data_IF_770553721011
#
_entry.id   IF_770553721011
#
_cell.length_a   1.000
_cell.length_b   1.000
_cell.length_c   1.000
_cell.angle_alpha   90.00
_cell.angle_beta   90.00
_cell.angle_gamma   90.00
#
_symmetry.space_group_name_H-M   'P 1'
#
loop_
_entity.id
_entity.type
_entity.pdbx_description
1 polymer ?
#
# COMPACT_ATOMS: atom_id res chain seq x y z
N UNK A 1 -24.55 -17.77 48.96
CA UNK A 1 -25.54 -16.92 48.22
C UNK A 1 -25.35 -15.79 47.08
N UNK A 2 -26.09 -15.99 45.71
CA UNK A 2 -26.22 -17.12 44.61
C UNK A 2 -25.60 -17.15 43.58
N UNK A 3 -24.94 -18.36 42.73
CA UNK A 3 -24.72 -18.03 41.31
C UNK A 3 -25.98 -17.91 40.30
N UNK A 4 -26.27 -17.35 39.18
CA UNK A 4 -26.78 -16.95 38.36
C UNK A 4 -26.89 -17.60 37.23
N UNK A 5 -26.51 -19.14 36.79
CA UNK A 5 -26.09 -19.62 35.08
C UNK A 5 -27.34 -19.62 34.09
N UNK A 6 -26.90 -19.27 33.23
CA UNK A 6 -28.24 -18.64 32.01
C UNK A 6 -27.45 -19.34 30.70
N UNK A 7 -26.96 -20.13 30.30
CA UNK A 7 -26.75 -20.75 29.10
C UNK A 7 -28.28 -21.32 28.00
N UNK A 8 -29.04 -20.86 27.34
CA UNK A 8 -30.03 -21.85 26.68
C UNK A 8 -29.97 -22.36 25.56
N UNK A 9 -29.91 -23.40 25.25
CA UNK A 9 -29.76 -24.16 23.67
C UNK A 9 -31.05 -23.99 23.19
N UNK A 10 -31.43 -23.67 22.12
CA UNK A 10 -31.91 -24.68 21.02
C UNK A 10 -32.03 -24.12 19.43
N UNK A 11 -31.63 -24.38 18.82
CA UNK A 11 -31.44 -25.64 17.53
C UNK A 11 -32.61 -24.79 16.56
N UNK A 12 -32.55 -25.53 15.26
CA UNK A 12 -33.44 -25.41 13.87
C UNK A 12 -32.37 -25.18 12.98
N UNK A 13 -31.99 -26.07 11.76
CA UNK A 13 -32.10 -26.71 10.79
C UNK A 13 -32.77 -25.92 9.45
N UNK A 14 -31.79 -25.97 8.81
CA UNK A 14 -32.27 -26.76 6.89
C UNK A 14 -31.47 -26.66 5.98
N UNK A 15 -31.87 -27.23 4.95
CA UNK A 15 -30.49 -27.54 3.85
C UNK A 15 -31.21 -26.87 2.69
N UNK A 16 -30.22 -26.83 1.44
CA UNK A 16 -30.84 -26.35 -0.07
C UNK A 16 -29.57 -26.66 -0.55
N UNK A 17 -30.07 -27.59 -1.55
CA UNK A 17 -29.41 -27.81 -2.45
C UNK A 17 -29.72 -27.49 -4.03
N UNK A 18 -28.63 -27.16 -4.58
CA UNK A 18 -29.21 -26.08 -6.00
C UNK A 18 -28.02 -26.73 -7.19
N UNK A 19 -28.39 -27.23 -8.34
CA UNK A 19 -27.74 -27.73 -9.38
C UNK A 19 -27.29 -26.82 -10.20
N UNK A 20 -25.65 -27.05 -10.62
CA UNK A 20 -25.18 -26.47 -12.00
C UNK A 20 -25.25 -26.97 -13.28
N UNK A 21 -26.00 -26.80 -14.04
CA UNK A 21 -25.82 -27.01 -15.80
C UNK A 21 -24.72 -26.90 -16.48
N UNK A 22 -24.13 -27.79 -17.33
CA UNK A 22 -23.39 -27.26 -18.23
C UNK A 22 -23.58 -28.17 -19.31
N UNK A 23 -23.99 -27.54 -20.76
CA UNK A 23 -24.10 -28.00 -21.52
C UNK A 23 -22.58 -27.47 -22.72
N UNK A 24 -22.18 -28.56 -23.35
CA UNK A 24 -21.64 -28.14 -24.72
C UNK A 24 -21.91 -28.87 -25.94
N UNK A 25 -21.64 -27.55 -26.58
CA UNK A 25 -22.10 -27.57 -28.12
C UNK A 25 -20.99 -28.53 -28.85
N UNK A 26 -21.47 -29.22 -29.86
CA UNK A 26 -21.48 -29.68 -31.23
C UNK A 26 -19.88 -29.25 -31.64
N UNK A 27 -18.72 -30.35 -31.98
CA UNK A 27 -17.87 -30.38 -33.28
C UNK A 27 -18.35 -30.83 -34.22
N UNK A 28 -18.14 -29.97 -35.80
CA UNK A 28 -18.22 -30.10 -37.14
C UNK A 28 -17.27 -29.81 -37.88
N UNK A 29 -16.23 -30.84 -38.19
CA UNK A 29 -14.91 -30.48 -39.25
C UNK A 29 -15.11 -32.01 -40.17
N UNK A 30 -15.05 -31.64 -41.20
CA UNK A 30 -14.37 -33.01 -42.28
C UNK A 30 -14.78 -32.83 -43.61
N UNK A 31 -13.57 -31.50 -43.77
CA UNK A 31 -14.25 -31.30 -45.81
C UNK A 31 -13.61 -31.93 -46.80
N UNK A 32 -14.17 -32.77 -47.61
CA UNK A 32 -13.27 -33.35 -48.70
C UNK A 32 -11.90 -33.13 -49.68
N UNK A 33 -11.31 -33.89 -49.86
CA UNK A 33 -10.01 -33.97 -50.25
C UNK A 33 -10.44 -35.17 -51.76
N UNK A 34 -9.78 -34.59 -52.93
CA UNK A 34 -9.22 -35.05 -54.00
C UNK A 34 -9.57 -34.10 -54.99
N UNK A 35 -8.83 -33.42 -55.91
CA UNK A 35 -7.14 -34.09 -56.85
C UNK A 35 -7.77 -34.19 -58.12
N UNK A 36 -6.98 -33.92 -59.18
CA UNK A 36 -6.72 -32.68 -60.19
C UNK A 36 -6.80 -32.97 -61.67
N UNK A 37 -7.23 -31.45 -61.79
CA UNK A 37 -6.95 -32.04 -64.13
C UNK A 37 -5.79 -30.54 -64.48
N UNK A 38 -4.71 -31.36 -65.25
CA UNK A 38 -4.18 -30.62 -65.94
C UNK A 38 -4.05 -31.64 -67.38
N UNK A 39 -2.81 -30.95 -68.61
CA UNK A 39 -3.26 -29.29 -68.81
C UNK A 39 -3.38 -29.61 -70.23
N UNK A 40 -3.47 -28.35 -70.77
CA UNK A 40 -3.22 -28.18 -72.58
C UNK A 40 -2.46 -27.58 -73.27
N UNK A 41 -1.85 -27.27 -74.18
CA UNK A 41 -0.77 -26.24 -74.82
C UNK A 41 -1.34 -25.25 -75.76
N UNK A 42 -0.49 -24.27 -76.06
CA UNK A 42 -0.49 -22.97 -76.78
C UNK A 42 -0.84 -21.36 -76.50
N UNK A 43 -0.13 -20.48 -77.08
CA UNK A 43 0.94 -19.99 -78.31
C UNK A 43 0.87 -18.68 -77.67
N UNK A 44 2.09 -18.37 -78.03
CA UNK A 44 2.44 -16.95 -77.52
C UNK A 44 2.36 -15.99 -77.98
N UNK A 45 1.90 -14.86 -77.47
CA UNK A 45 1.61 -13.55 -77.31
C UNK A 45 2.39 -12.16 -76.84
N UNK A 46 2.03 -11.12 -77.48
CA UNK A 46 3.19 -10.26 -77.48
C UNK A 46 3.16 -9.74 -75.57
N UNK A 47 4.35 -8.83 -75.24
CA UNK A 47 4.48 -8.26 -74.36
C UNK A 47 3.99 -7.22 -74.23
N UNK A 48 3.40 -6.36 -73.34
CA UNK A 48 2.77 -5.08 -72.89
C UNK A 48 4.03 -4.78 -71.54
N UNK A 49 4.55 -3.19 -72.25
CA UNK A 49 5.36 -2.85 -71.25
C UNK A 49 4.25 -2.39 -69.81
N UNK A 50 4.98 -2.85 -68.88
CA UNK A 50 4.76 -2.36 -67.59
C UNK A 50 4.98 -1.26 -66.96
N UNK A 51 4.02 -0.23 -66.37
CA UNK A 51 3.96 0.93 -65.78
C UNK A 51 4.43 0.54 -64.22
N UNK A 52 5.56 1.56 -63.86
CA UNK A 52 5.95 0.88 -62.67
C UNK A 52 5.07 1.23 -61.64
N UNK A 53 4.71 0.44 -60.86
CA UNK A 53 4.06 0.41 -59.52
C UNK A 53 3.73 1.62 -58.88
N UNK A 54 3.09 2.49 -58.90
CA UNK A 54 2.68 3.16 -57.53
C UNK A 54 2.99 2.82 -56.33
N UNK A 55 4.21 4.00 -55.43
CA UNK A 55 4.77 3.47 -54.34
C UNK A 55 3.27 3.27 -53.04
N UNK A 56 2.85 2.45 -52.93
CA UNK A 56 2.11 1.67 -51.92
C UNK A 56 1.86 3.04 -50.52
N UNK A 57 0.90 3.53 -49.79
CA UNK A 57 1.29 4.31 -48.79
C UNK A 57 1.46 3.87 -47.59
N UNK A 58 3.18 3.84 -47.27
CA UNK A 58 3.55 3.24 -45.82
C UNK A 58 2.88 3.68 -44.80
N UNK A 59 1.94 2.63 -44.28
CA UNK A 59 1.29 2.86 -42.80
C UNK A 59 1.91 3.61 -41.93
N UNK A 60 1.15 4.85 -41.48
CA UNK A 60 2.31 5.53 -40.33
C UNK A 60 2.50 4.51 -39.69
N UNK A 61 4.00 4.21 -39.16
CA UNK A 61 4.43 3.59 -37.83
C UNK A 61 3.35 3.97 -36.51
N UNK A 62 3.29 2.95 -36.07
CA UNK A 62 2.64 3.56 -34.40
C UNK A 62 3.25 4.01 -34.23
N UNK A 63 2.82 5.38 -33.12
CA UNK A 63 3.72 6.20 -32.22
C UNK A 63 4.11 5.45 -31.57
N UNK A 64 4.83 5.61 -30.78
CA UNK A 64 5.97 4.71 -29.50
C UNK A 64 4.47 5.00 -28.42
N UNK A 65 4.50 3.63 -27.89
CA UNK A 65 3.52 3.58 -27.16
C UNK A 65 4.20 3.53 -25.18
N UNK A 66 3.90 4.72 -24.70
CA UNK A 66 4.86 4.42 -23.59
C UNK A 66 4.19 3.77 -22.19
N UNK A 67 5.59 2.92 -22.01
CA UNK A 67 5.07 1.66 -21.62
C UNK A 67 5.31 2.49 -19.76
N UNK A 68 4.36 1.52 -18.95
CA UNK A 68 4.37 1.80 -17.56
C UNK A 68 5.33 0.74 -17.27
N UNK A 69 6.13 0.93 -15.98
CA UNK A 69 7.00 -0.04 -15.30
C UNK A 69 6.34 -1.24 -14.48
N UNK A 70 7.05 -2.23 -14.73
CA UNK A 70 6.39 -3.60 -14.32
C UNK A 70 6.44 -3.81 -12.68
N UNK A 71 5.45 -4.12 -11.33
CA UNK A 71 5.32 -3.63 -10.73
C UNK A 71 5.12 -5.17 -10.63
N UNK A 72 5.70 -5.54 -9.00
CA UNK A 72 5.59 -7.23 -8.31
C UNK A 72 4.60 -7.18 -7.48
N UNK A 73 3.95 -7.64 -6.56
CA UNK A 73 2.62 -7.97 -5.78
C UNK A 73 3.81 -8.10 -4.70
N UNK A 74 3.01 -7.36 -3.91
CA UNK A 74 3.98 -7.58 -2.39
C UNK A 74 3.54 -9.05 -1.27
N UNK A 75 4.95 -9.38 -0.67
CA UNK A 75 4.92 -10.45 -0.60
C UNK A 75 5.47 -10.29 1.17
N UNK A 76 4.57 -10.96 1.79
CA UNK A 76 5.37 -11.32 3.62
C UNK A 76 6.99 -11.22 3.69
N UNK A 77 7.69 -10.79 4.06
CA UNK A 77 9.17 -11.04 4.62
C UNK A 77 9.30 -10.87 5.99
N UNK A 78 10.16 -11.96 6.56
CA UNK A 78 10.88 -11.65 8.15
C UNK A 78 9.26 -12.33 8.96
N UNK A 79 9.21 -11.71 9.93
CA UNK A 79 8.32 -12.05 11.06
C UNK A 79 6.94 -11.29 11.30
N UNK A 80 6.28 -11.18 9.66
CA UNK A 80 4.96 -10.81 9.51
C UNK A 80 4.11 -11.44 10.17
N UNK A 81 3.54 -9.96 11.31
CA UNK A 81 2.21 -10.79 12.28
C UNK A 81 1.34 -10.80 11.42
N UNK A 82 0.33 -11.49 11.52
CA UNK A 82 -0.74 -12.16 10.90
C UNK A 82 -1.28 -11.86 9.47
N UNK A 83 -0.01 -12.00 8.64
CA UNK A 83 0.37 -11.56 7.36
C UNK A 83 -0.78 -11.43 6.28
N UNK A 84 -1.89 -12.14 6.45
CA UNK A 84 -3.11 -12.49 5.80
C UNK A 84 -3.88 -10.77 6.01
N UNK A 85 -3.91 -10.44 6.88
CA UNK A 85 -4.35 -9.30 6.62
C UNK A 85 -3.83 -8.45 6.63
N UNK A 86 -2.24 -7.80 5.98
CA UNK A 86 -1.57 -7.01 5.19
C UNK A 86 -1.90 -7.54 3.87
N UNK A 87 -1.51 -9.05 3.08
CA UNK A 87 -2.17 -9.08 1.87
C UNK A 87 -3.35 -8.88 1.21
N UNK A 88 -4.72 -8.93 2.38
CA UNK A 88 -6.22 -8.42 1.98
C UNK A 88 -6.07 -7.34 2.02
N UNK A 89 -5.53 -6.40 2.69
CA UNK A 89 -5.34 -4.37 2.45
C UNK A 89 -4.47 -4.48 0.92
N UNK A 90 -3.35 -5.15 0.77
CA UNK A 90 -2.51 -4.53 -0.25
C UNK A 90 -3.23 -5.14 -1.58
N UNK A 91 -4.36 -6.26 -1.61
CA UNK A 91 -4.98 -6.74 -2.82
C UNK A 91 -6.05 -5.66 -3.00
N UNK A 92 -7.02 -4.88 -2.02
CA UNK A 92 -7.54 -3.76 -2.16
C UNK A 92 -7.36 -2.83 -3.06
N UNK A 93 -6.12 -2.38 -2.75
CA UNK A 93 -5.48 -1.41 -2.74
C UNK A 93 -4.48 -1.34 -4.13
N UNK A 94 -4.45 -2.30 -4.45
CA UNK A 94 -4.14 -2.60 -6.29
C UNK A 94 -4.25 -2.71 -6.95
N UNK A 95 -6.26 -3.29 -6.68
CA UNK A 95 -7.55 -3.57 -7.44
C UNK A 95 -8.19 -2.23 -7.66
N UNK A 96 -7.73 -1.04 -6.65
CA UNK A 96 -8.21 0.47 -6.76
C UNK A 96 -6.99 1.05 -7.58
N UNK A 97 -5.98 0.60 -7.60
CA UNK A 97 -5.39 1.59 -8.10
C UNK A 97 -4.61 0.96 -9.52
N UNK A 98 -5.05 0.00 -10.00
CA UNK A 98 -4.22 -1.04 -11.34
C UNK A 98 -5.24 -0.89 -12.20
N UNK A 99 -5.26 0.54 -13.38
CA UNK A 99 -6.01 0.53 -14.24
C UNK A 99 -5.60 -0.12 -15.80
N UNK A 100 -6.39 -0.74 -16.08
CA UNK A 100 -5.66 -1.36 -17.36
C UNK A 100 -6.03 -0.31 -18.88
N UNK A 101 -5.55 -0.80 -19.47
CA UNK A 101 -5.68 0.20 -20.82
C UNK A 101 -7.31 0.55 -21.30
N UNK A 102 -7.71 1.41 -21.19
CA UNK A 102 -9.37 1.46 -21.64
C UNK A 102 -10.69 1.02 -20.60
N UNK A 103 -9.94 0.37 -19.73
CA UNK A 103 -10.12 0.23 -18.65
C UNK A 103 -10.56 1.57 -17.50
N UNK A 104 -11.02 2.60 -17.87
CA UNK A 104 -11.24 3.77 -16.96
C UNK A 104 -13.01 3.56 -16.52
N UNK A 105 -12.81 4.75 -15.56
CA UNK A 105 -14.15 4.85 -14.77
C UNK A 105 -14.66 3.82 -13.72
N UNK A 106 -16.17 4.17 -13.27
CA UNK A 106 -16.46 3.80 -11.92
C UNK A 106 -17.13 2.54 -11.88
N UNK A 107 -17.87 1.72 -13.59
CA UNK A 107 -18.10 0.42 -13.25
C UNK A 107 -17.03 -0.47 -13.83
N UNK A 108 -15.96 -0.13 -14.81
CA UNK A 108 -14.47 -1.04 -14.73
C UNK A 108 -13.81 -0.85 -13.29
N UNK A 109 -13.94 -0.17 -12.70
CA UNK A 109 -13.66 0.00 -11.45
C UNK A 109 -13.98 -0.79 -10.12
N UNK A 110 -15.71 -0.98 -10.42
CA UNK A 110 -16.13 -1.81 -9.24
C UNK A 110 -16.42 -3.30 -10.38
N UNK A 111 -16.31 -3.65 -11.09
CA UNK A 111 -15.89 -5.01 -11.41
C UNK A 111 -14.50 -5.46 -11.45
N UNK A 112 -13.63 -4.53 -11.72
CA UNK A 112 -12.09 -5.61 -10.80
C UNK A 112 -11.79 -5.43 -9.25
N UNK A 113 -12.95 -4.65 -8.72
CA UNK A 113 -12.91 -4.98 -7.08
C UNK A 113 -13.66 -6.15 -6.72
N UNK A 114 -14.43 -6.46 -7.71
CA UNK A 114 -15.26 -7.45 -7.64
C UNK A 114 -14.31 -8.95 -7.52
N UNK A 115 -13.41 -9.04 -8.86
CA UNK A 115 -12.97 -9.80 -9.11
C UNK A 115 -12.31 -10.48 -8.60
N UNK A 116 -11.24 -9.33 -7.13
CA UNK A 116 -10.57 -9.33 -6.87
C UNK A 116 -11.28 -9.51 -5.46
N UNK A 117 -12.46 -10.03 -5.19
CA UNK A 117 -13.08 -10.36 -4.24
C UNK A 117 -13.01 -9.36 -2.71
N UNK A 118 -12.62 -8.07 -3.56
CA UNK A 118 -13.21 -6.99 -2.74
C UNK A 118 -14.50 -6.08 -2.76
N UNK A 119 -14.84 -5.20 -1.72
CA UNK A 119 -16.22 -4.84 -1.74
C UNK A 119 -16.46 -3.51 -2.77
N UNK A 120 -16.95 -3.39 -3.85
CA UNK A 120 -16.92 -2.82 -4.95
C UNK A 120 -17.49 -1.07 -3.90
N UNK A 121 -17.91 -1.71 -3.23
CA UNK A 121 -18.12 0.16 -2.74
C UNK A 121 -17.18 0.71 -1.95
N UNK A 122 -16.56 -0.13 -2.12
CA UNK A 122 -14.52 0.35 -1.61
C UNK A 122 -14.15 1.99 -1.99
N UNK A 123 -14.98 1.85 -3.75
CA UNK A 123 -14.99 3.05 -4.78
C UNK A 123 -14.88 4.57 -4.25
N UNK A 124 -16.07 4.29 -3.43
CA UNK A 124 -16.49 5.62 -2.90
C UNK A 124 -15.92 6.15 -1.91
N UNK A 125 -14.44 5.39 -1.12
CA UNK A 125 -13.98 6.44 -0.18
C UNK A 125 -12.44 6.31 -0.78
N UNK A 126 -12.64 5.76 -1.75
CA UNK A 126 -10.69 5.77 -2.29
C UNK A 126 -10.08 7.32 -2.86
N UNK A 127 -11.27 8.16 -2.79
CA UNK A 127 -10.87 9.73 -3.11
C UNK A 127 -9.41 10.05 -3.76
N UNK A 128 -8.82 10.74 -3.41
CA UNK A 128 -7.24 11.34 -4.10
C UNK A 128 -6.27 9.91 -4.10
N UNK A 129 -6.50 8.63 -3.32
CA UNK A 129 -5.98 7.93 -3.89
C UNK A 129 -5.87 7.40 -5.74
N UNK A 130 -6.92 7.74 -5.93
CA UNK A 130 -7.71 7.11 -7.71
C UNK A 130 -6.60 7.86 -8.39
N UNK A 131 -5.66 6.97 -9.16
CA UNK A 131 -5.28 7.82 -10.54
C UNK A 131 -5.58 9.15 -10.95
N UNK A 132 -5.35 10.22 -11.17
CA UNK A 132 -6.12 10.77 -12.32
C UNK A 132 -6.10 10.31 -13.54
N UNK A 133 -5.51 9.53 -14.87
CA UNK A 133 -5.93 9.29 -16.07
C UNK A 133 -5.52 7.63 -15.81
N UNK A 134 -6.06 6.62 -17.09
CA UNK A 134 -5.28 5.68 -16.50
C UNK A 134 -4.53 5.38 -18.38
N UNK A 135 -4.38 4.26 -18.70
CA UNK A 135 -3.77 3.18 -17.52
C UNK A 135 -2.74 3.84 -17.00
N UNK A 136 -2.26 2.92 -15.58
CA UNK A 136 -1.98 2.95 -13.85
C UNK A 136 -1.82 1.79 -13.68
N UNK A 137 -0.12 1.74 -13.18
CA UNK A 137 0.07 0.43 -11.87
C UNK A 137 0.81 1.23 -10.99
N UNK A 138 0.59 0.28 -9.67
CA UNK A 138 0.83 0.71 -8.22
C UNK A 138 1.63 -0.39 -7.61
N UNK A 139 2.41 -0.44 -7.09
CA UNK A 139 3.33 -1.28 -6.06
C UNK A 139 3.45 -0.59 -4.85
N UNK A 140 3.07 -1.61 -3.96
CA UNK A 140 2.80 -1.49 -2.25
C UNK A 140 4.34 -1.67 -2.07
N UNK A 141 5.20 -0.29 -1.39
CA UNK A 141 6.02 -0.59 -0.83
C UNK A 141 6.50 -1.13 -0.10
N UNK A 142 5.76 -0.87 0.92
CA UNK A 142 5.42 -1.60 2.26
C UNK A 142 3.83 -1.27 3.03
N UNK A 143 3.39 -2.47 3.75
CA UNK A 143 2.11 -2.31 4.08
C UNK A 143 2.30 -2.07 5.76
N UNK A 144 2.37 -1.09 6.19
CA UNK A 144 2.36 -1.40 8.19
C UNK A 144 1.73 -1.46 8.72
N UNK A 145 1.10 -1.87 9.99
CA UNK A 145 0.06 -1.61 11.02
C UNK A 145 0.27 -0.53 11.63
N UNK A 146 -1.39 0.33 11.23
CA UNK A 146 -1.51 1.21 12.11
C UNK A 146 -2.35 0.83 13.34
N UNK A 147 -2.21 -0.05 13.30
CA UNK A 147 -3.42 -1.00 14.78
C UNK A 147 -3.82 -1.97 14.08
N UNK A 148 -3.98 -2.82 15.37
CA UNK A 148 -4.26 -4.48 15.07
C UNK A 148 -4.58 -4.67 16.83
N UNK A 149 -6.62 -5.25 16.20
CA UNK A 149 -7.12 -6.43 17.20
C UNK A 149 -7.29 -7.32 16.82
N UNK A 150 -7.99 -8.34 17.98
CA UNK A 150 -8.81 -9.56 17.25
C UNK A 150 -9.33 -10.19 16.04
N UNK A 151 -10.54 -8.73 16.04
CA UNK A 151 -11.29 -8.89 14.82
C UNK A 151 -11.27 -7.64 13.57
N UNK A 152 -10.11 -6.17 14.25
CA UNK A 152 -10.26 -5.25 13.89
C UNK A 152 -9.07 -4.66 13.41
N UNK A 153 -8.78 -3.56 12.02
CA UNK A 153 -7.36 -3.84 11.85
C UNK A 153 -7.07 -2.37 11.14
N UNK A 154 -5.65 -1.83 11.03
CA UNK A 154 -5.28 -1.29 10.32
C UNK A 154 -3.91 -1.22 9.94
N UNK A 155 -4.19 -0.80 8.63
CA UNK A 155 -2.92 -1.35 7.63
C UNK A 155 -3.01 -0.10 6.52
N UNK A 156 -1.89 0.52 6.96
CA UNK A 156 -1.17 1.92 6.15
C UNK A 156 -0.29 1.74 5.55
N UNK A 157 -0.98 1.74 4.19
CA UNK A 157 -0.05 1.13 2.78
C UNK A 157 0.64 2.37 2.13
N UNK A 158 1.95 2.29 1.91
CA UNK A 158 2.52 3.47 1.34
C UNK A 158 2.82 2.72 -0.36
N UNK A 159 2.17 3.50 -0.98
CA UNK A 159 1.97 2.97 -2.42
C UNK A 159 2.87 3.77 -3.60
N UNK A 160 3.75 3.51 -4.12
CA UNK A 160 3.92 4.21 -5.54
C UNK A 160 3.31 4.11 -6.74
N UNK A 161 3.10 5.03 -6.86
CA UNK A 161 1.84 4.90 -8.98
C UNK A 161 2.54 5.91 -9.82
N UNK A 162 2.02 4.97 -10.76
CA UNK A 162 2.37 5.40 -12.75
C UNK A 162 1.41 5.38 -13.26
N UNK A 163 0.58 6.50 -13.69
CA UNK A 163 0.27 6.32 -14.75
C UNK A 163 0.44 6.92 -16.41
N UNK A 164 -0.69 7.21 -17.73
CA UNK A 164 0.06 7.54 -18.71
C UNK A 164 -0.79 8.74 -18.69
N UNK A 165 0.01 10.03 -18.43
CA UNK A 165 -0.59 11.59 -18.96
C UNK A 165 -0.09 12.18 -20.10
N UNK A 166 -0.77 12.49 -21.02
CA UNK A 166 -0.51 13.36 -22.02
C UNK A 166 0.78 12.62 -22.93
N UNK A 167 0.78 11.46 -22.96
CA UNK A 167 1.62 10.78 -23.37
C UNK A 167 3.38 10.96 -22.76
N UNK A 168 3.03 11.06 -21.42
CA UNK A 168 3.88 10.82 -20.62
C UNK A 168 3.67 9.71 -19.22
N UNK A 169 4.59 9.35 -18.62
CA UNK A 169 4.48 9.03 -17.52
C UNK A 169 4.63 9.39 -16.15
N UNK A 170 3.99 9.98 -15.54
CA UNK A 170 3.98 10.39 -14.14
C UNK A 170 3.85 9.44 -12.98
N UNK A 171 3.67 9.80 -12.31
CA UNK A 171 4.54 9.32 -10.69
C UNK A 171 3.95 9.96 -9.58
N UNK A 172 3.75 9.44 -8.72
CA UNK A 172 3.53 9.47 -7.28
C UNK A 172 3.73 8.71 -6.00
N UNK A 173 3.79 9.39 -4.97
CA UNK A 173 3.66 8.25 -3.93
C UNK A 173 2.08 8.35 -3.23
N UNK A 174 1.43 7.66 -2.55
CA UNK A 174 0.63 7.74 -1.58
C UNK A 174 0.12 7.38 -0.68
N UNK A 175 -0.24 7.44 0.65
CA UNK A 175 -0.63 6.64 1.53
C UNK A 175 -2.24 5.77 1.89
N UNK A 176 -2.56 5.24 2.13
CA UNK A 176 -3.44 4.79 2.63
C UNK A 176 -3.62 3.85 4.03
N UNK A 177 -4.74 4.74 4.47
CA UNK A 177 -5.44 3.55 5.66
C UNK A 177 -6.30 2.85 5.43
N UNK A 178 -6.23 1.52 5.37
CA UNK A 178 -6.70 0.33 4.71
C UNK A 178 -7.29 -0.30 6.26
N UNK A 179 -8.72 -0.19 6.54
CA UNK A 179 -9.96 -0.93 7.49
C UNK A 179 -10.50 -2.13 7.36
N UNK A 180 -9.98 -2.99 8.28
CA UNK A 180 -10.29 -4.49 8.14
C UNK A 180 -11.07 -5.08 9.19
N UNK A 181 -11.87 -5.53 8.74
CA UNK A 181 -12.72 -6.87 9.94
C UNK A 181 -12.47 -8.30 9.53
N UNK A 182 -12.23 -8.98 10.85
CA UNK A 182 -12.38 -10.45 10.45
C UNK A 182 -13.83 -10.62 10.56
N UNK A 183 -13.69 -11.43 9.50
CA UNK A 183 -15.08 -12.29 9.28
C UNK A 183 -15.17 -14.07 9.46
N UNK A 184 -16.32 -14.92 8.93
CA UNK A 184 -16.09 -16.34 8.94
C UNK A 184 -15.19 -16.80 7.86
N UNK A 185 -15.09 -16.07 6.88
CA UNK A 185 -14.33 -15.99 5.66
C UNK A 185 -12.89 -15.38 5.80
N UNK A 186 -12.43 -15.02 6.23
CA UNK A 186 -10.78 -14.42 6.87
C UNK A 186 -11.21 -12.89 6.78
N UNK A 187 -10.20 -12.18 6.50
CA UNK A 187 -10.36 -10.82 6.89
C UNK A 187 -10.62 -9.99 5.54
N UNK A 188 -11.24 -8.84 5.70
CA UNK A 188 -12.38 -8.45 4.68
C UNK A 188 -11.97 -6.65 5.03
N UNK A 189 -12.03 -6.41 3.65
CA UNK A 189 -11.40 -4.41 3.88
C UNK A 189 -12.68 -4.47 3.74
N UNK A 190 -12.97 -3.23 4.75
CA UNK A 190 -14.57 -2.51 5.31
C UNK A 190 -14.11 -1.23 4.53
N UNK A 191 -12.89 -0.01 4.19
CA UNK A 191 -12.97 1.16 4.14
C UNK A 191 -11.29 1.27 4.08
N UNK A 192 -11.16 2.14 2.74
CA UNK A 192 -10.35 2.60 2.10
C UNK A 192 -9.99 4.32 2.43
N UNK A 193 -9.18 4.58 3.58
CA UNK A 193 -8.71 5.96 3.87
C UNK A 193 -7.64 6.76 2.65
N UNK A 194 -7.58 7.44 1.97
CA UNK A 194 -6.36 8.23 1.81
C UNK A 194 -5.84 9.32 2.79
N UNK A 195 -4.55 9.12 2.98
CA UNK A 195 -3.44 10.45 3.73
C UNK A 195 -4.64 11.29 2.98
N UNK A 196 -4.95 12.71 3.61
CA UNK A 196 -5.12 13.94 3.53
C UNK A 196 -3.84 14.79 2.89
N UNK A 197 -3.74 14.66 1.24
CA UNK A 197 -2.70 15.49 0.43
C UNK A 197 -3.19 17.20 0.70
N UNK A 198 -2.30 18.08 1.03
CA UNK A 198 -2.70 19.31 0.64
C UNK A 198 -1.74 20.25 0.46
N UNK A 199 -1.91 21.29 -0.50
CA UNK A 199 -1.01 22.14 -1.25
C UNK A 199 0.14 22.98 -0.42
N UNK A 200 1.04 22.67 -0.46
CA UNK A 200 2.44 22.94 0.42
C UNK A 200 2.82 24.45 -0.28
N UNK A 201 3.45 25.57 0.51
CA UNK A 201 3.98 26.74 -0.13
C UNK A 201 5.02 26.62 0.50
N UNK A 202 6.30 25.95 -0.65
CA UNK A 202 7.84 25.91 -0.42
C UNK A 202 8.05 26.49 0.02
N UNK A 203 7.93 28.30 -0.63
CA UNK A 203 8.66 29.35 -0.32
C UNK A 203 8.59 29.74 1.50
N UNK A 204 7.51 28.52 2.11
CA UNK A 204 7.33 29.12 3.82
C UNK A 204 7.27 27.95 4.70
N UNK A 205 8.34 27.03 3.96
CA UNK A 205 9.03 25.79 4.67
C UNK A 205 10.17 26.46 5.34
N UNK A 206 9.58 26.36 6.91
CA UNK A 206 10.90 26.02 7.84
C UNK A 206 12.40 25.71 7.45
N UNK A 207 13.25 26.56 8.09
CA UNK A 207 14.82 25.82 7.76
C UNK A 207 14.84 23.98 8.26
N UNK A 208 14.56 23.94 9.09
CA UNK A 208 14.53 22.85 9.88
C UNK A 208 13.69 21.80 9.00
N UNK A 209 12.29 22.01 8.61
CA UNK A 209 11.77 21.28 7.52
C UNK A 209 12.14 21.32 6.25
N UNK A 210 13.18 22.00 5.86
CA UNK A 210 13.84 22.08 4.91
C UNK A 210 14.60 21.08 4.76
N UNK A 211 15.33 21.10 5.92
CA UNK A 211 16.68 20.01 6.02
C UNK A 211 16.47 18.86 6.02
N UNK A 212 15.10 18.32 6.41
CA UNK A 212 14.46 16.87 6.42
C UNK A 212 14.27 16.63 4.66
N UNK A 213 13.47 17.44 4.21
CA UNK A 213 13.06 17.31 3.11
C UNK A 213 14.09 17.07 2.28
N UNK A 214 15.26 18.13 2.33
CA UNK A 214 16.52 17.70 1.47
C UNK A 214 17.61 16.74 1.18
N UNK A 215 17.25 15.85 2.68
CA UNK A 215 18.07 15.03 3.28
C UNK A 215 17.87 13.79 2.15
N UNK A 216 18.93 13.20 1.26
CA UNK A 216 18.66 12.07 0.54
C UNK A 216 18.65 11.02 1.21
N UNK A 217 19.16 10.61 2.53
CA UNK A 217 18.74 9.47 3.33
C UNK A 217 17.49 9.32 4.26
N UNK A 218 16.50 10.30 4.10
CA UNK A 218 15.00 10.58 3.93
C UNK A 218 13.79 9.90 2.72
N UNK A 219 13.61 8.37 3.03
CA UNK A 219 13.04 8.55 1.99
C UNK A 219 11.41 8.46 2.66
N UNK A 220 10.85 9.93 2.01
CA UNK A 220 9.55 10.06 2.60
C UNK A 220 8.54 10.00 1.45
N UNK A 221 7.28 9.25 1.91
CA UNK A 221 6.75 9.43 0.75
C UNK A 221 5.87 10.49 0.81
N UNK A 222 4.93 10.97 -0.55
CA UNK A 222 5.13 12.36 -0.53
C UNK A 222 3.78 12.81 -0.05
N UNK A 223 2.65 12.28 0.99
CA UNK A 223 2.23 12.76 2.21
C UNK A 223 2.74 13.13 3.48
N UNK A 224 3.90 11.90 3.79
CA UNK A 224 4.98 12.38 4.95
C UNK A 224 5.44 13.55 4.36
N UNK A 225 6.01 13.96 3.23
CA UNK A 225 6.54 15.48 3.01
C UNK A 225 6.09 16.70 3.41
N UNK A 226 4.34 16.10 2.98
CA UNK A 226 3.85 17.54 3.17
C UNK A 226 3.21 17.56 4.32
N UNK A 227 3.62 16.95 5.86
CA UNK A 227 3.44 16.95 6.72
C UNK A 227 4.58 17.67 7.56
N UNK A 228 5.69 17.07 7.20
CA UNK A 228 6.72 17.91 7.53
C UNK A 228 7.22 19.36 6.95
N UNK A 229 6.52 19.75 5.91
CA UNK A 229 6.69 21.26 5.53
C UNK A 229 5.47 21.77 6.20
N UNK A 230 4.37 21.26 7.19
CA UNK A 230 3.36 21.84 7.41
C UNK A 230 3.19 21.91 9.20
N UNK A 231 4.02 20.41 9.75
CA UNK A 231 3.70 20.53 11.07
C UNK A 231 5.04 21.26 11.98
N UNK A 232 6.01 21.03 11.52
CA UNK A 232 6.96 22.11 12.11
C UNK A 232 7.29 22.16 13.52
N UNK A 233 7.09 20.62 13.80
CA UNK A 233 7.46 20.13 15.48
C UNK A 233 8.90 20.38 15.56
N UNK A 234 9.71 21.11 16.47
CA UNK A 234 10.87 21.10 16.20
C UNK A 234 11.36 19.56 16.78
N UNK A 235 11.14 19.23 17.29
CA UNK A 235 12.30 17.98 18.34
C UNK A 235 11.95 16.69 16.95
N UNK A 236 10.58 16.60 16.37
CA UNK A 236 10.40 15.64 15.49
C UNK A 236 11.20 16.05 14.53
N UNK A 237 11.90 16.93 14.16
CA UNK A 237 12.51 17.75 12.84
C UNK A 237 14.15 17.35 13.28
N UNK A 238 14.05 17.21 14.56
CA UNK A 238 15.36 17.29 14.92
C UNK A 238 16.25 15.98 14.97
N UNK A 239 15.02 15.32 15.61
CA UNK A 239 15.23 13.81 15.46
C UNK A 239 15.52 13.10 14.21
N UNK A 240 14.89 13.48 13.54
CA UNK A 240 14.70 13.23 12.03
C UNK A 240 15.88 13.14 11.12
N UNK A 241 16.19 14.96 11.34
CA UNK A 241 17.77 15.25 11.05
C UNK A 241 19.00 14.15 11.26
N UNK A 242 18.93 13.97 12.52
CA UNK A 242 20.15 13.84 13.54
C UNK A 242 20.41 11.82 12.99
N UNK A 243 19.03 11.37 12.83
CA UNK A 243 19.38 9.78 12.83
C UNK A 243 19.42 9.86 11.10
N UNK A 244 18.60 10.71 9.97
CA UNK A 244 19.28 10.72 8.71
C UNK A 244 20.68 11.04 8.50
N UNK A 245 21.66 11.99 9.37
CA UNK A 245 22.68 12.18 9.10
C UNK A 245 23.70 10.71 9.23
N UNK A 246 22.91 9.71 10.26
CA UNK A 246 23.62 8.67 10.48
C UNK A 246 23.20 7.18 9.71
N UNK A 247 21.96 7.54 9.49
CA UNK A 247 21.24 6.28 9.01
C UNK A 247 20.50 6.55 7.31
N UNK A 248 20.03 5.47 6.78
CA UNK A 248 19.17 5.99 5.56
C UNK A 248 17.83 5.09 6.31
N UNK A 249 16.43 5.93 6.00
CA UNK A 249 15.76 5.69 6.68
C UNK A 249 13.95 5.67 5.75
N UNK A 250 13.59 4.71 5.84
CA UNK A 250 12.75 4.29 4.81
C UNK A 250 11.17 5.00 6.03
N UNK A 251 10.36 5.74 5.22
CA UNK A 251 9.22 5.96 6.57
C UNK A 251 7.91 5.60 6.07
N UNK A 252 6.97 4.89 6.65
CA UNK A 252 5.30 5.27 6.12
C UNK A 252 5.19 6.08 6.23
N UNK A 253 5.01 6.75 8.07
CA UNK A 253 4.03 8.26 7.94
C UNK A 253 4.30 9.18 9.18
N UNK A 254 3.99 10.45 8.80
CA UNK A 254 4.07 11.03 10.17
C UNK A 254 2.43 11.56 10.93
N UNK A 255 1.84 11.64 10.22
CA UNK A 255 0.54 12.15 10.68
C UNK A 255 -0.95 11.60 9.53
N UNK A 256 -0.53 11.71 8.53
CA UNK A 256 -1.56 11.77 6.99
C UNK A 256 -1.06 10.63 7.01
N UNK A 257 -2.39 9.57 6.85
CA UNK A 257 -2.16 8.36 6.46
C UNK A 257 -2.51 7.54 8.10
N UNK A 258 -2.19 7.70 9.50
CA UNK A 258 -2.51 7.65 10.37
C UNK A 258 -3.31 7.65 10.92
N UNK A 259 -4.39 6.33 11.54
CA UNK A 259 -5.28 6.77 12.62
C UNK A 259 -5.39 7.80 13.31
N UNK A 260 -6.29 8.60 13.70
CA UNK A 260 -6.56 9.51 14.57
C UNK A 260 -6.33 9.28 15.99
N UNK A 261 -6.96 8.16 16.58
CA UNK A 261 -6.74 7.89 18.29
C UNK A 261 -5.72 6.49 18.00
N UNK A 262 -5.15 6.00 19.13
CA UNK A 262 -4.24 4.97 19.39
C UNK A 262 -5.12 4.11 19.23
N UNK A 263 -4.95 2.83 18.53
CA UNK A 263 -6.35 1.70 17.72
C UNK A 263 -6.98 1.25 18.98
N UNK A 264 -8.36 1.03 18.99
CA UNK A 264 -9.18 0.66 19.94
C UNK A 264 -9.29 1.30 20.79
N UNK A 265 -8.88 2.44 21.02
CA UNK A 265 -9.00 3.28 22.17
C UNK A 265 -9.75 4.83 21.68
N UNK A 266 -10.09 6.04 22.44
CA UNK A 266 -10.74 7.00 22.65
C UNK A 266 -9.37 8.26 22.70
N UNK A 267 -7.86 8.06 22.93
CA UNK A 267 -6.60 8.33 22.94
C UNK A 267 -6.06 9.10 21.62
N UNK A 268 -6.09 10.51 21.42
CA UNK A 268 -5.67 10.80 20.47
C UNK A 268 -4.18 10.46 20.08
N UNK A 269 -3.68 9.47 19.34
CA UNK A 269 -2.03 9.28 18.82
C UNK A 269 -1.49 10.76 18.65
N UNK A 270 -0.02 10.25 18.94
CA UNK A 270 1.14 11.24 18.61
C UNK A 270 1.09 11.43 17.58
N UNK A 271 0.42 10.37 16.38
CA UNK A 271 0.35 10.91 14.48
C UNK A 271 -0.13 11.74 14.66
N UNK A 272 -1.85 11.84 14.96
CA UNK A 272 -2.65 12.53 15.04
C UNK A 272 -2.27 14.24 15.17
N UNK A 273 -1.27 14.21 16.03
CA UNK A 273 -1.33 15.72 16.65
C UNK A 273 0.15 16.14 16.14
N UNK A 274 0.71 15.17 15.14
CA UNK A 274 2.01 15.92 14.07
C UNK A 274 3.44 15.14 15.13
N UNK A 275 3.18 14.40 15.94
CA UNK A 275 4.74 14.60 16.78
C UNK A 275 5.41 13.11 16.87
N UNK A 276 4.80 12.40 15.37
CA UNK A 276 5.35 10.57 15.86
C UNK A 276 6.18 10.62 14.20
N UNK A 277 6.51 9.65 14.24
CA UNK A 277 7.12 8.90 12.97
C UNK A 277 7.36 7.47 12.68
N UNK A 278 6.72 6.98 11.93
CA UNK A 278 6.91 5.02 11.68
C UNK A 278 7.70 4.90 10.17
N UNK A 279 9.07 4.28 11.38
CA UNK A 279 10.22 3.70 10.14
C UNK A 279 9.88 2.27 10.11
N UNK A 280 10.26 1.62 8.75
CA UNK A 280 9.81 0.36 8.82
C UNK A 280 11.17 -0.30 7.61
N UNK A 281 12.28 0.78 7.44
CA UNK A 281 13.52 -0.24 7.48
C UNK A 281 14.20 1.14 7.86
N UNK A 282 15.67 0.75 8.34
CA UNK A 282 16.91 1.29 8.44
C UNK A 282 17.78 0.49 7.70
N UNK A 283 18.56 1.37 7.43
CA UNK A 283 20.21 0.68 6.32
C UNK A 283 19.71 -0.04 5.44
N UNK A 284 18.30 -0.27 4.60
CA UNK A 284 18.27 -1.17 3.72
C UNK A 284 17.41 -2.05 4.18
N UNK A 285 17.52 -2.67 5.26
CA UNK A 285 16.77 -3.28 6.05
C UNK A 285 15.92 -3.37 6.89
N UNK A 286 14.88 -3.96 6.40
CA UNK A 286 13.18 -3.95 6.54
C UNK A 286 13.29 -4.26 8.29
N UNK A 287 12.70 -3.38 9.25
CA UNK A 287 12.81 -3.58 10.71
C UNK A 287 11.71 -4.82 11.13
N UNK A 288 10.85 -5.70 10.37
CA UNK A 288 10.19 -6.58 10.49
C UNK A 288 11.54 -7.81 10.29
N UNK A 289 12.63 -7.82 9.95
CA UNK A 289 13.11 -8.59 9.75
C UNK A 289 14.77 -9.10 10.46
N UNK A 290 14.43 -7.95 11.88
CA UNK A 290 15.43 -7.49 12.81
C UNK A 290 14.91 -8.32 14.11
N UNK A 291 15.19 -9.50 14.61
CA UNK A 291 15.08 -10.18 16.01
C UNK A 291 14.65 -9.12 16.91
N UNK A 292 14.46 -9.18 18.33
CA UNK A 292 14.55 -8.81 19.35
C UNK A 292 14.92 -7.95 20.37
N UNK A 293 16.71 -8.56 19.53
CA UNK A 293 17.96 -9.19 20.16
C UNK A 293 18.94 -8.08 19.07
N UNK A 294 18.28 -7.82 17.99
CA UNK A 294 19.37 -7.48 16.71
C UNK A 294 20.02 -5.85 17.37
N UNK A 295 21.45 -6.00 17.68
CA UNK A 295 22.04 -5.03 17.76
C UNK A 295 22.10 -3.83 17.15
N UNK A 296 21.66 -3.94 15.89
CA UNK A 296 21.41 -2.62 14.79
C UNK A 296 20.31 -2.05 15.62
N UNK A 297 18.90 -2.80 15.74
CA UNK A 297 17.72 -2.10 16.49
C UNK A 297 17.95 -1.94 17.73
N UNK A 298 18.63 -2.75 18.64
CA UNK A 298 19.05 -1.94 19.78
C UNK A 298 19.61 -0.65 19.93
N UNK A 299 20.34 -0.68 18.81
CA UNK A 299 21.25 1.00 18.93
C UNK A 299 20.24 1.95 18.45
N UNK A 300 19.76 1.69 17.18
CA UNK A 300 18.61 2.69 16.78
C UNK A 300 17.87 3.30 17.74
N UNK A 301 17.55 2.04 18.14
CA UNK A 301 16.45 2.21 19.52
C UNK A 301 16.84 3.38 20.65
N UNK A 302 18.23 2.88 20.85
CA UNK A 302 19.00 3.92 21.90
C UNK A 302 18.87 4.98 21.68
N UNK A 303 19.52 5.79 20.41
CA UNK A 303 19.40 6.60 19.50
C UNK A 303 18.36 7.51 20.03
N UNK A 304 17.33 6.95 19.59
CA UNK A 304 16.30 7.86 19.42
C UNK A 304 15.82 8.17 21.08
N UNK A 305 16.10 7.49 21.41
CA UNK A 305 16.05 7.97 23.15
C UNK A 305 16.99 9.43 23.53
N UNK A 306 18.01 9.16 23.44
CA UNK A 306 19.35 10.11 23.83
C UNK A 306 19.38 11.40 22.68
N UNK A 307 17.88 11.25 21.26
CA UNK A 307 17.96 12.23 21.16
C UNK A 307 16.24 12.74 21.57
N UNK A 308 15.93 12.19 22.61
CA UNK A 308 14.58 12.48 23.22
C UNK A 308 13.58 12.15 22.82
N UNK A 309 13.50 11.08 22.05
CA UNK A 309 11.80 10.36 21.74
C UNK A 309 11.35 9.79 23.39
N UNK A 310 10.05 10.27 23.55
CA UNK A 310 9.56 9.76 24.90
C UNK A 310 8.42 8.63 24.86
N UNK A 311 8.02 7.95 23.42
CA UNK A 311 6.89 7.01 22.91
C UNK A 311 8.07 6.57 22.04
N UNK A 312 8.66 5.05 22.01
CA UNK A 312 9.28 4.30 21.28
C UNK A 312 8.71 3.27 20.81
N UNK A 313 7.60 2.32 19.96
CA UNK A 313 7.14 1.51 19.88
C UNK A 313 8.39 0.55 19.00
N UNK A 314 8.62 -0.87 19.45
CA UNK A 314 8.95 -1.31 18.28
C UNK A 314 9.02 -2.91 18.24
N UNK A 315 9.71 -3.63 18.07
CA UNK A 315 10.05 -4.91 18.21
C UNK A 315 10.92 -5.51 19.28
N UNK A 316 11.34 -4.68 19.89
CA UNK A 316 12.04 -4.85 21.10
C UNK A 316 12.28 -3.73 22.17
N UNK A 317 11.96 -4.27 23.75
CA UNK A 317 11.70 -3.42 24.43
C UNK A 317 12.80 -3.94 25.66
N UNK A 318 14.09 -2.78 25.69
CA UNK A 318 15.22 -3.02 25.96
C UNK A 318 15.05 -2.85 27.37
N UNK A 319 14.12 -1.68 27.80
CA UNK A 319 13.68 -1.81 29.27
C UNK A 319 12.90 -2.96 29.94
N UNK A 320 12.44 -3.54 29.18
CA UNK A 320 11.21 -4.71 29.71
C UNK A 320 9.80 -4.32 30.06
N UNK A 321 9.13 -5.36 30.36
CA UNK A 321 7.42 -4.91 30.08
C UNK A 321 6.51 -3.46 31.21
N UNK A 322 7.50 -3.07 31.69
CA UNK A 322 6.77 -2.36 33.09
C UNK A 322 6.33 -0.52 32.21
N UNK A 323 4.94 -0.86 32.13
CA UNK A 323 4.43 0.24 31.23
C UNK A 323 4.28 1.58 32.14
N UNK A 324 4.35 2.67 31.50
CA UNK A 324 3.59 4.23 32.42
C UNK A 324 4.47 5.06 33.00
N UNK A 325 5.58 4.73 32.94
CA UNK A 325 6.74 5.70 34.24
C UNK A 325 7.61 6.56 33.75
N UNK A 326 8.42 7.51 34.18
CA UNK A 326 9.27 8.77 34.01
C UNK A 326 10.94 7.25 33.03
N UNK A 327 10.80 7.65 32.30
CA UNK A 327 12.45 6.90 31.86
C UNK A 327 12.20 5.79 31.04
N UNK A 328 11.23 5.04 31.30
CA UNK A 328 10.75 3.89 30.38
C UNK A 328 9.82 4.71 28.98
N UNK A 329 10.48 4.81 27.89
CA UNK A 329 10.15 5.41 26.77
C UNK A 329 10.12 4.39 25.74
N UNK A 330 10.53 2.92 25.97
CA UNK A 330 9.87 1.87 25.09
C UNK A 330 8.77 1.23 25.26
N UNK A 331 8.52 0.45 24.07
CA UNK A 331 7.59 -0.90 24.15
C UNK A 331 7.45 -1.37 22.87
N UNK A 332 6.68 -2.51 23.37
CA UNK A 332 7.22 -3.83 22.49
C UNK A 332 5.47 -4.57 22.08
N UNK A 333 5.11 -4.73 21.06
CA UNK A 333 3.85 -5.55 20.57
C UNK A 333 3.60 -5.75 19.57
N UNK A 334 2.64 -6.52 19.20
CA UNK A 334 2.03 -7.06 17.69
C UNK A 334 2.43 -6.05 16.84
N UNK A 335 1.83 -5.11 17.25
CA UNK A 335 2.00 -4.05 16.13
C UNK A 335 2.92 -3.38 15.39
N UNK A 336 4.00 -2.98 16.45
CA UNK A 336 5.14 -2.66 16.13
C UNK A 336 6.49 -3.53 15.69
N UNK A 337 6.07 -5.29 15.79
CA UNK A 337 6.87 -5.94 15.01
C UNK A 337 7.55 -5.70 13.49
N UNK A 338 6.87 -4.59 12.65
CA UNK A 338 7.13 -4.41 11.47
C UNK A 338 7.99 -2.75 11.58
N UNK A 339 7.63 -2.26 12.00
CA UNK A 339 7.94 -1.07 11.99
C UNK A 339 8.78 -0.43 14.00
N UNK A 340 9.74 0.87 13.52
CA UNK A 340 9.68 1.87 14.66
C UNK A 340 8.92 3.22 14.49
N UNK A 341 8.23 2.85 15.56
CA UNK A 341 7.61 4.43 16.10
C UNK A 341 8.83 5.64 17.17
N UNK A 342 8.70 6.39 16.67
CA UNK A 342 9.29 7.88 17.82
C UNK A 342 8.08 8.40 17.81
N UNK A 343 7.52 8.62 18.85
CA UNK A 343 6.77 9.94 19.63
C UNK A 343 7.29 10.83 20.55
N UNK A 344 6.62 11.86 20.85
CA UNK A 344 6.96 12.78 21.97
C UNK A 344 5.68 13.18 22.29
N UNK A 345 5.61 12.79 23.32
CA UNK A 345 4.72 12.99 24.67
C UNK A 345 4.77 14.63 25.23
N UNK A 346 3.76 15.37 25.26
CA UNK A 346 3.87 16.89 26.11
C UNK A 346 3.79 16.61 27.06
N UNK A 347 2.99 15.70 27.74
CA UNK A 347 2.83 14.89 29.27
C UNK A 347 3.68 14.24 29.52
N UNK A 348 4.36 14.79 30.59
CA UNK A 348 5.40 13.75 31.21
C UNK A 348 4.56 12.75 32.16
N UNK A 349 4.94 11.68 32.13
CA UNK A 349 4.98 10.00 32.49
C UNK A 349 5.43 10.69 33.73
N UNK A 350 4.30 9.81 35.03
CA UNK A 350 4.51 9.53 36.33
C UNK A 350 6.26 9.02 36.57
N UNK A 351 6.72 9.36 37.76
CA UNK A 351 8.27 8.38 37.94
C UNK A 351 8.00 7.07 38.57
N UNK A 352 9.03 6.25 37.55
CA UNK A 352 8.82 4.93 37.70
C UNK A 352 9.21 4.73 39.12
N UNK A 353 8.53 3.87 40.09
CA UNK A 353 8.54 3.06 41.64
C UNK A 353 9.94 2.20 41.64
#
# INVERSE_FOLDING_TARGET
>A
MARADGLSRRAVLAAGLGLAVAGCSSDGAGGGSAAPSAPAPGTPSARPTATPPSPSPSAPAPSPTVALPSVEPWRPVGDEQRPEVKLAATAAVQALLAVPAGGGGAAAARARLDAAGVDPGLLDGAGSLLPPSGPSVAQVVYPSYGGLLDDDASVITVVRQWWVQDGEVAEREVIADVRLRRRSGGWRVREVRPAVAGAVDLARVEPAARAVLEAPSLQLPDPARQDVARLAVPELLALLTALGERHELQVVCLRSGHPREVYGTTRDSNHWRGRAVDIWAVDGVPVVTMEPDDRRLLAFLAEGRDLGATEIGSPADPDGPQEGCRGRVFFANELHRDHVHFGFDRVPKPTCG
#
